data_IF_013928789811
#
_entry.id   IF_013928789811
#
_cell.length_a   1.000
_cell.length_b   1.000
_cell.length_c   1.000
_cell.angle_alpha   90.00
_cell.angle_beta   90.00
_cell.angle_gamma   90.00
#
_symmetry.space_group_name_H-M   'P 1'
#
loop_
_entity.id
_entity.type
_entity.pdbx_description
1 polymer ?
#
# COMPACT_ATOMS: atom_id res chain seq x y z
N UNK A 1 30.95 -2.28 7.15
CA UNK A 1 30.39 -3.43 6.47
C UNK A 1 29.01 -4.29 7.36
N UNK A 2 28.87 -4.03 8.54
CA UNK A 2 27.93 -3.91 9.57
C UNK A 2 27.02 -2.86 10.19
N UNK A 3 26.59 -2.09 9.07
CA UNK A 3 25.28 -1.46 9.10
C UNK A 3 24.67 -1.48 8.03
N UNK A 4 24.79 -2.09 7.03
CA UNK A 4 23.83 -2.73 5.80
C UNK A 4 22.90 -3.69 5.96
N UNK A 5 22.50 -4.15 7.27
CA UNK A 5 21.98 -5.47 7.67
C UNK A 5 20.88 -4.98 8.72
N UNK A 6 20.93 -3.91 9.54
CA UNK A 6 19.83 -3.24 10.23
C UNK A 6 18.72 -2.43 9.29
N UNK A 7 18.58 -2.67 8.25
CA UNK A 7 17.81 -1.60 7.39
C UNK A 7 16.45 -2.52 6.75
N UNK A 8 16.79 -4.08 7.22
CA UNK A 8 15.68 -4.96 6.80
C UNK A 8 14.47 -4.82 7.85
N UNK A 9 14.93 -4.45 9.10
CA UNK A 9 13.76 -4.67 10.00
C UNK A 9 12.71 -3.45 10.13
N UNK A 10 13.39 -2.00 9.65
CA UNK A 10 12.49 -1.35 9.46
C UNK A 10 11.24 -1.44 8.10
N UNK A 11 11.98 -2.01 6.94
CA UNK A 11 11.07 -2.75 6.03
C UNK A 11 10.08 -3.15 5.62
N UNK A 12 9.89 -4.16 6.85
CA UNK A 12 8.42 -5.19 7.16
C UNK A 12 7.24 -4.30 8.10
N UNK A 13 7.79 -3.12 8.17
CA UNK A 13 7.13 -1.96 9.20
C UNK A 13 6.80 -0.71 9.05
N UNK A 14 7.95 -0.76 7.29
CA UNK A 14 8.01 1.02 6.97
C UNK A 14 7.55 1.67 5.35
N UNK A 15 6.49 1.20 5.10
CA UNK A 15 5.57 1.97 3.98
C UNK A 15 5.18 3.48 4.70
N UNK A 16 5.99 4.20 5.31
CA UNK A 16 5.88 5.72 5.34
C UNK A 16 6.86 6.68 5.52
N UNK A 17 7.29 7.66 5.08
CA UNK A 17 8.34 8.76 5.23
C UNK A 17 10.03 8.45 5.38
N UNK A 18 10.03 8.81 3.96
CA UNK A 18 11.54 9.88 3.50
C UNK A 18 11.44 10.50 4.32
N UNK A 19 12.43 11.17 5.77
CA UNK A 19 12.60 12.38 6.26
C UNK A 19 14.47 13.24 5.61
N UNK A 20 14.19 14.27 5.20
CA UNK A 20 15.19 14.96 5.42
C UNK A 20 16.49 14.57 6.13
N UNK A 21 17.82 14.52 5.49
CA UNK A 21 18.95 14.87 5.80
C UNK A 21 19.52 16.32 5.00
N UNK A 22 19.74 17.43 5.57
CA UNK A 22 20.20 18.68 5.29
C UNK A 22 21.49 18.03 5.35
N UNK A 23 22.50 18.53 3.60
CA UNK A 23 23.59 18.52 3.41
C UNK A 23 23.86 20.20 4.13
N UNK A 24 25.30 19.79 4.18
CA UNK A 24 26.36 21.57 4.40
C UNK A 24 26.23 22.08 2.78
N UNK A 25 26.72 23.18 3.67
CA UNK A 25 26.62 24.10 2.94
C UNK A 25 28.04 24.34 2.03
N UNK A 26 28.08 24.17 0.80
CA UNK A 26 29.27 24.18 0.05
C UNK A 26 28.62 25.27 -1.00
N UNK A 27 29.81 26.57 -1.24
CA UNK A 27 29.43 27.86 -2.58
C UNK A 27 29.41 27.34 -3.52
N UNK A 28 28.78 27.63 -4.88
CA UNK A 28 28.99 27.67 -5.77
C UNK A 28 27.49 27.78 -6.09
N UNK A 29 26.98 28.98 -6.99
CA UNK A 29 26.25 29.39 -7.95
C UNK A 29 24.81 29.55 -7.57
N UNK A 30 24.48 30.56 -8.07
CA UNK A 30 22.88 30.79 -6.90
C UNK A 30 22.11 29.69 -8.49
N UNK A 31 21.46 29.04 -7.73
CA UNK A 31 20.63 28.06 -8.34
C UNK A 31 19.46 27.65 -7.82
N UNK A 32 17.93 27.42 -8.68
CA UNK A 32 16.62 27.10 -8.11
C UNK A 32 17.12 25.94 -7.54
N UNK A 33 16.96 25.92 -6.02
CA UNK A 33 16.24 24.66 -5.64
C UNK A 33 15.13 24.00 -6.06
N UNK A 34 14.57 23.12 -5.57
CA UNK A 34 13.36 22.56 -5.96
C UNK A 34 12.57 22.59 -4.73
N UNK A 35 10.93 23.11 -5.32
CA UNK A 35 10.06 23.00 -4.12
C UNK A 35 9.89 21.41 -3.45
N UNK A 36 9.34 21.32 -2.02
CA UNK A 36 9.15 20.12 -1.72
C UNK A 36 7.54 19.45 -2.05
N UNK A 37 6.78 20.30 -2.62
CA UNK A 37 5.83 19.89 -3.74
C UNK A 37 5.79 19.35 -4.92
N UNK A 38 6.94 19.57 -5.28
CA UNK A 38 6.76 18.55 -7.11
C UNK A 38 6.57 19.49 -7.85
N UNK A 39 6.45 21.15 -7.54
CA UNK A 39 6.39 21.64 -9.13
C UNK A 39 7.36 22.64 -9.55
N UNK A 40 7.46 23.25 -10.51
CA UNK A 40 8.97 23.83 -11.05
C UNK A 40 8.45 25.25 -10.28
N UNK A 41 9.92 25.70 -10.25
CA UNK A 41 10.13 27.10 -9.05
C UNK A 41 9.29 28.35 -10.85
N UNK A 42 9.70 28.18 -11.83
CA UNK A 42 8.70 28.92 -12.88
C UNK A 42 7.28 29.42 -12.70
N UNK A 43 6.65 27.21 -12.19
CA UNK A 43 5.06 27.59 -11.84
C UNK A 43 4.64 28.27 -10.75
N UNK A 44 5.88 28.05 -9.48
CA UNK A 44 5.99 29.12 -8.17
C UNK A 44 5.77 30.31 -8.44
N UNK A 45 6.59 30.86 -8.78
CA UNK A 45 6.77 32.13 -9.39
C UNK A 45 5.82 32.87 -10.52
N UNK A 46 4.67 32.18 -11.06
CA UNK A 46 3.45 32.46 -11.97
C UNK A 46 2.33 32.47 -11.06
N UNK A 47 2.54 31.24 -9.46
CA UNK A 47 1.28 31.61 -8.65
C UNK A 47 1.76 32.65 -7.72
N UNK A 48 2.70 33.77 -7.92
CA UNK A 48 2.90 34.68 -6.83
C UNK A 48 3.24 34.11 -5.78
N UNK A 49 4.03 32.92 -5.51
CA UNK A 49 4.68 32.69 -4.38
C UNK A 49 6.21 32.47 -3.93
N UNK A 50 6.57 33.54 -4.73
CA UNK A 50 7.58 34.07 -4.12
C UNK A 50 7.79 34.90 -3.21
N UNK A 51 6.91 35.42 -2.12
CA UNK A 51 6.61 36.24 -1.05
C UNK A 51 6.73 35.03 0.11
N UNK A 52 6.34 33.82 -0.74
CA UNK A 52 5.95 33.30 1.44
C UNK A 52 6.89 32.93 2.16
N UNK A 53 6.80 32.57 2.97
CA UNK A 53 7.93 32.48 4.40
C UNK A 53 8.62 31.25 3.97
N UNK A 54 7.79 30.12 3.68
CA UNK A 54 8.97 28.85 3.35
C UNK A 54 9.28 28.58 2.29
N UNK A 55 9.41 29.52 1.16
CA UNK A 55 9.94 29.58 0.18
C UNK A 55 10.99 30.23 0.49
N UNK A 56 11.31 31.46 1.11
CA UNK A 56 12.15 32.45 1.27
C UNK A 56 13.18 31.52 2.30
N UNK A 57 12.69 30.98 3.82
CA UNK A 57 13.66 30.20 5.05
C UNK A 57 13.67 28.67 4.11
N UNK A 58 13.11 28.42 3.22
CA UNK A 58 13.69 27.31 2.50
C UNK A 58 14.65 27.10 1.69
N UNK A 59 15.23 28.49 1.38
CA UNK A 59 16.17 28.56 -0.02
C UNK A 59 15.61 28.39 -1.13
N UNK A 60 14.16 27.91 -1.46
CA UNK A 60 13.84 27.81 -2.99
C UNK A 60 13.52 28.38 -3.79
N UNK A 61 14.03 28.04 -5.25
CA UNK A 61 13.59 28.75 -6.35
C UNK A 61 14.60 30.50 -6.36
N UNK A 62 15.39 30.27 -5.51
CA UNK A 62 16.11 31.90 -5.34
C UNK A 62 16.47 32.33 -6.39
N UNK A 63 16.51 31.50 -7.74
CA UNK A 63 16.86 32.35 -9.23
C UNK A 63 15.65 32.92 -9.67
N UNK A 64 14.42 31.75 -9.77
CA UNK A 64 13.99 32.40 -10.11
C UNK A 64 12.74 33.29 -9.92
N UNK A 65 12.84 33.40 -8.16
CA UNK A 65 12.01 34.30 -7.44
C UNK A 65 13.06 35.49 -7.71
N UNK A 66 14.05 35.54 -8.32
CA UNK A 66 14.78 37.04 -8.34
C UNK A 66 15.62 37.39 -6.97
N UNK A 67 15.76 36.36 -6.22
CA UNK A 67 16.90 36.43 -4.92
C UNK A 67 18.22 36.19 -4.79
N UNK A 68 18.78 36.40 -6.25
CA UNK A 68 20.21 36.00 -6.31
C UNK A 68 20.44 38.03 -6.83
N UNK A 69 21.15 37.79 -5.61
CA UNK A 69 22.09 39.13 -5.94
C UNK A 69 23.28 39.04 -4.80
N UNK A 70 24.50 39.78 -5.78
CA UNK A 70 24.71 40.37 -7.30
C UNK A 70 26.24 39.34 -7.87
N UNK A 71 26.01 40.13 -8.82
CA UNK A 71 27.40 40.09 -9.74
C UNK A 71 27.24 39.06 -11.22
N UNK A 72 26.46 40.15 -12.22
CA UNK A 72 26.83 40.34 -13.33
C UNK A 72 26.57 38.99 -14.43
N UNK A 73 25.70 39.32 -15.28
CA UNK A 73 25.32 39.13 -16.87
C UNK A 73 25.62 37.71 -17.63
N UNK A 74 25.35 37.85 -18.51
CA UNK A 74 25.01 37.08 -20.15
C UNK A 74 24.13 35.51 -19.68
N UNK A 75 23.07 35.20 -20.64
CA UNK A 75 22.91 35.56 -22.13
C UNK A 75 22.84 34.14 -23.30
N UNK A 76 22.12 33.68 -22.84
CA UNK A 76 21.99 32.46 -24.37
C UNK A 76 20.98 31.43 -24.05
N UNK A 77 20.02 31.94 -25.56
CA UNK A 77 19.81 30.24 -25.86
C UNK A 77 18.53 29.11 -25.54
N UNK A 78 17.73 29.30 -25.74
CA UNK A 78 16.47 27.78 -25.76
C UNK A 78 17.42 27.15 -26.83
N UNK A 79 16.88 25.96 -26.36
CA UNK A 79 16.83 24.44 -27.19
C UNK A 79 15.25 24.15 -27.27
N UNK A 80 14.79 23.16 -28.45
CA UNK A 80 13.98 22.61 -28.96
C UNK A 80 13.04 21.91 -28.34
N UNK A 81 11.72 22.23 -29.00
CA UNK A 81 10.93 21.16 -27.90
C UNK A 81 11.24 19.93 -28.17
N UNK A 82 10.56 19.35 -27.50
CA UNK A 82 10.58 17.31 -27.85
C UNK A 82 8.99 16.87 -27.41
N UNK A 83 8.55 15.96 -28.04
CA UNK A 83 7.31 15.46 -28.28
C UNK A 83 6.39 15.58 -27.06
N UNK A 84 5.16 15.66 -27.45
CA UNK A 84 4.04 15.84 -26.47
C UNK A 84 4.34 14.18 -26.57
N UNK A 85 4.47 13.39 -25.40
CA UNK A 85 3.71 12.50 -24.57
C UNK A 85 2.10 12.40 -24.50
N UNK A 86 1.12 11.64 -25.72
CA UNK A 86 -0.10 11.88 -25.44
C UNK A 86 -0.34 10.66 -23.79
N UNK A 87 -0.47 11.25 -22.85
CA UNK A 87 -0.70 10.42 -21.91
C UNK A 87 -2.41 10.60 -21.95
N UNK A 88 -3.60 10.25 -22.35
CA UNK A 88 -4.87 10.41 -22.08
C UNK A 88 -5.29 9.60 -20.81
N UNK A 89 -4.69 10.26 -19.86
CA UNK A 89 -5.78 9.81 -18.19
C UNK A 89 -6.71 11.09 -18.57
N UNK A 90 -7.88 11.01 -18.03
CA UNK A 90 -9.06 11.72 -18.50
C UNK A 90 -8.56 12.77 -17.62
N UNK A 91 -8.67 14.20 -18.06
CA UNK A 91 -8.41 14.95 -17.18
C UNK A 91 -9.64 15.00 -16.04
N UNK A 92 -9.20 15.07 -14.67
CA UNK A 92 -10.12 15.28 -13.88
C UNK A 92 -11.11 16.56 -13.72
N UNK A 93 -12.31 16.17 -13.73
CA UNK A 93 -13.62 17.05 -13.84
C UNK A 93 -13.07 18.14 -13.03
N UNK A 94 -13.58 19.58 -14.28
CA UNK A 94 -13.11 20.60 -13.65
C UNK A 94 -13.82 21.39 -12.29
N UNK A 95 -14.49 20.63 -11.77
CA UNK A 95 -15.32 20.45 -10.70
C UNK A 95 -14.17 20.05 -8.99
N UNK A 96 -12.89 19.56 -9.50
CA UNK A 96 -12.57 19.27 -8.61
C UNK A 96 -11.36 20.29 -8.53
N UNK A 97 -11.03 21.13 -9.64
CA UNK A 97 -10.66 22.18 -9.83
C UNK A 97 -10.51 22.98 -8.43
N UNK A 98 -9.82 23.42 -7.58
CA UNK A 98 -10.27 24.38 -6.44
C UNK A 98 -10.70 23.42 -5.01
N UNK A 99 -11.15 22.21 -5.57
CA UNK A 99 -10.83 21.37 -3.79
C UNK A 99 -9.58 20.54 -3.81
N UNK A 100 -8.51 20.46 -4.48
CA UNK A 100 -6.89 19.69 -4.41
C UNK A 100 -6.49 20.67 -2.70
N UNK A 101 -7.15 21.64 -2.36
CA UNK A 101 -6.54 22.24 -1.54
C UNK A 101 -7.41 21.80 -0.65
N UNK A 102 -8.44 21.72 -0.25
CA UNK A 102 -9.45 21.17 0.57
C UNK A 102 -9.29 19.36 0.49
N UNK A 103 -8.76 18.63 -0.20
CA UNK A 103 -8.23 17.20 -0.37
C UNK A 103 -7.10 16.93 0.55
N UNK A 104 -6.33 17.72 0.14
CA UNK A 104 -4.99 18.26 0.94
C UNK A 104 -5.05 18.01 2.32
N UNK A 105 -5.96 19.50 2.58
CA UNK A 105 -6.72 19.69 4.25
C UNK A 105 -7.30 18.49 4.97
N UNK A 106 -8.10 18.14 3.91
CA UNK A 106 -9.14 16.81 4.29
C UNK A 106 -8.31 15.40 4.69
N UNK A 107 -6.92 15.20 4.07
CA UNK A 107 -5.99 14.38 4.30
C UNK A 107 -5.13 14.40 5.35
N UNK A 108 -4.34 16.19 5.62
CA UNK A 108 -3.89 16.15 6.59
C UNK A 108 -4.55 15.87 8.09
N UNK A 109 -5.89 16.01 8.05
CA UNK A 109 -7.07 15.82 9.27
C UNK A 109 -7.13 14.37 9.38
N UNK A 110 -7.18 13.70 8.45
CA UNK A 110 -7.24 12.39 8.39
C UNK A 110 -6.02 11.59 9.07
N UNK A 111 -4.33 12.26 8.71
CA UNK A 111 -3.53 11.72 8.97
C UNK A 111 -3.15 12.09 10.61
N UNK A 112 -4.09 13.42 11.14
CA UNK A 112 -3.70 13.99 12.65
C UNK A 112 -4.72 12.71 13.48
N UNK A 113 -6.18 12.21 12.71
CA UNK A 113 -7.13 11.22 13.48
C UNK A 113 -6.47 9.83 13.59
N UNK A 114 -5.28 9.07 12.74
CA UNK A 114 -4.51 8.27 12.53
C UNK A 114 -3.78 8.43 14.01
N UNK A 115 -3.13 9.64 13.92
CA UNK A 115 -2.24 9.88 15.09
C UNK A 115 -2.91 9.80 16.68
N UNK A 116 -3.76 10.55 16.51
CA UNK A 116 -4.81 10.49 17.51
C UNK A 116 -5.13 9.07 18.38
N UNK A 117 -5.68 7.91 17.38
CA UNK A 117 -6.00 7.09 17.22
C UNK A 117 -4.28 6.07 18.43
N UNK A 118 -3.65 6.19 18.39
CA UNK A 118 -2.54 5.61 18.60
C UNK A 118 -2.22 5.21 20.01
N UNK A 119 -2.25 3.68 20.45
CA UNK A 119 -1.80 3.27 21.64
C UNK A 119 -0.87 3.23 22.22
N UNK A 120 -0.15 3.47 23.49
CA UNK A 120 1.08 3.35 23.87
C UNK A 120 1.43 4.88 24.53
N UNK A 121 3.05 4.60 25.00
CA UNK A 121 3.71 5.73 25.44
C UNK A 121 3.73 6.49 24.13
N UNK A 122 3.56 7.74 24.29
CA UNK A 122 3.53 9.03 22.90
C UNK A 122 4.78 9.78 23.39
N UNK A 123 6.28 9.79 23.31
CA UNK A 123 7.07 10.17 23.04
C UNK A 123 7.14 12.44 23.15
N UNK A 124 7.01 13.07 24.02
CA UNK A 124 6.31 14.29 23.57
C UNK A 124 7.51 15.20 22.80
N UNK A 125 8.07 14.62 22.05
CA UNK A 125 8.57 15.37 20.74
C UNK A 125 8.17 14.82 19.53
N UNK A 126 7.20 13.24 19.38
CA UNK A 126 6.80 13.19 17.85
C UNK A 126 5.44 13.29 17.87
N UNK A 127 4.93 13.45 19.15
CA UNK A 127 3.15 13.42 18.75
C UNK A 127 2.75 14.27 18.49
N UNK A 128 2.14 14.76 17.03
CA UNK A 128 1.62 15.79 16.44
C UNK A 128 0.20 15.51 17.23
N UNK A 129 -0.80 15.26 17.92
CA UNK A 129 -1.82 15.64 18.50
C UNK A 129 -1.38 16.04 20.09
N UNK A 130 -1.34 17.57 19.98
CA UNK A 130 -0.87 17.61 22.07
C UNK A 130 -1.85 17.29 22.65
N UNK A 131 -2.92 17.32 22.34
CA UNK A 131 -4.36 16.89 23.48
C UNK A 131 -4.27 16.05 23.75
N UNK A 132 -3.57 14.00 22.83
CA UNK A 132 -3.34 12.71 23.47
C UNK A 132 -2.42 12.62 24.43
N UNK A 133 -2.92 11.70 25.30
CA UNK A 133 -1.71 11.68 26.77
C UNK A 133 -1.21 9.92 26.17
N UNK A 134 -0.47 9.42 27.01
CA UNK A 134 -0.19 8.13 26.69
C UNK A 134 -1.53 7.01 26.62
N UNK A 135 -1.93 5.92 26.50
CA UNK A 135 -2.91 5.25 26.56
C UNK A 135 -2.69 3.56 26.29
N UNK A 136 -3.38 2.47 27.22
CA UNK A 136 -3.17 1.06 27.33
C UNK A 136 -1.81 1.12 27.48
N UNK A 137 -0.85 1.76 28.42
CA UNK A 137 0.54 1.57 29.09
C UNK A 137 0.63 -0.06 30.03
N UNK A 138 -0.71 -0.09 30.46
CA UNK A 138 -0.55 -1.45 31.67
C UNK A 138 -2.14 -1.68 30.81
N UNK A 139 -2.22 -2.17 30.08
CA UNK A 139 -3.12 -3.50 29.31
C UNK A 139 -2.84 -4.35 30.35
N UNK A 140 -3.28 -5.05 31.42
CA UNK A 140 -3.08 -6.00 31.91
C UNK A 140 -3.40 -7.62 31.31
N UNK A 141 -4.55 -7.41 30.37
CA UNK A 141 -5.45 -8.09 29.87
C UNK A 141 -5.14 -9.07 28.28
N UNK A 142 -4.29 -9.93 28.14
CA UNK A 142 -3.83 -10.27 26.98
C UNK A 142 -4.99 -11.57 26.51
N UNK A 143 -5.69 -11.74 25.66
CA UNK A 143 -6.81 -12.37 25.50
C UNK A 143 -7.27 -12.56 23.74
N UNK A 144 -7.81 -12.77 23.52
CA UNK A 144 -8.18 -12.86 21.95
C UNK A 144 -10.11 -12.63 22.50
N UNK A 145 -9.91 -11.15 21.32
CA UNK A 145 -11.22 -10.78 21.16
C UNK A 145 -12.78 -11.40 21.26
N UNK A 146 -12.30 -12.39 20.12
CA UNK A 146 -13.50 -13.25 20.42
C UNK A 146 -13.68 -14.72 20.97
N UNK A 147 -13.10 -14.38 22.24
CA UNK A 147 -13.77 -15.46 23.58
C UNK A 147 -14.45 -14.29 24.46
N UNK A 148 -14.06 -13.10 24.80
CA UNK A 148 -14.65 -11.50 24.68
C UNK A 148 -16.59 -11.43 24.18
N UNK A 149 -16.21 -11.77 22.70
CA UNK A 149 -17.43 -11.49 21.54
C UNK A 149 -17.49 -12.92 21.11
N UNK A 150 -18.46 -13.74 21.45
CA UNK A 150 -18.90 -14.77 20.95
C UNK A 150 -19.99 -14.63 19.88
N UNK A 151 -20.29 -14.05 19.41
CA UNK A 151 -21.15 -13.60 18.55
C UNK A 151 -19.93 -13.30 17.14
N UNK A 152 -18.95 -13.02 17.10
CA UNK A 152 -18.16 -12.47 16.49
C UNK A 152 -17.37 -13.61 15.88
N UNK A 153 -17.41 -15.45 16.51
CA UNK A 153 -16.51 -16.35 16.17
C UNK A 153 -17.18 -16.85 14.45
N UNK A 154 -18.24 -16.33 14.68
CA UNK A 154 -18.98 -17.10 13.34
C UNK A 154 -18.20 -16.75 12.27
N UNK A 155 -18.15 -15.40 12.23
CA UNK A 155 -17.30 -14.27 11.09
C UNK A 155 -15.74 -13.99 11.09
N UNK A 156 -15.50 -13.72 12.00
CA UNK A 156 -14.13 -13.51 12.44
C UNK A 156 -13.88 -13.73 14.07
N UNK A 157 -13.14 -15.13 14.08
CA UNK A 157 -12.67 -15.33 15.19
C UNK A 157 -11.22 -15.51 14.88
N UNK A 158 -10.91 -15.16 15.93
CA UNK A 158 -9.15 -14.81 16.29
C UNK A 158 -8.40 -16.52 16.58
N UNK A 159 -7.26 -16.50 16.16
CA UNK A 159 -6.80 -17.62 16.26
C UNK A 159 -5.62 -17.35 17.12
N UNK A 160 -4.96 -16.10 16.88
CA UNK A 160 -3.84 -15.89 18.03
C UNK A 160 -4.28 -14.11 18.30
N UNK A 161 -3.52 -13.56 19.09
CA UNK A 161 -3.37 -11.95 19.54
C UNK A 161 -1.87 -11.71 19.57
N UNK A 162 -0.97 -12.59 19.41
CA UNK A 162 0.72 -12.44 19.55
C UNK A 162 1.09 -12.04 18.55
N UNK A 163 0.88 -12.17 17.05
CA UNK A 163 1.22 -11.59 16.17
C UNK A 163 0.38 -10.27 16.03
N UNK A 164 -0.56 -9.79 16.11
CA UNK A 164 -1.22 -8.62 16.63
C UNK A 164 -0.08 -7.67 17.54
N UNK A 165 0.05 -8.66 18.42
CA UNK A 165 0.71 -7.28 19.38
C UNK A 165 2.02 -6.82 18.68
N UNK A 166 3.05 -7.96 18.05
CA UNK A 166 4.29 -7.84 17.47
C UNK A 166 3.66 -6.80 16.14
N UNK A 167 3.45 -6.98 15.60
CA UNK A 167 2.97 -5.85 13.98
C UNK A 167 2.91 -4.59 15.06
N UNK A 168 2.13 -4.46 15.91
CA UNK A 168 1.80 -2.94 16.85
C UNK A 168 2.91 -2.66 17.31
N UNK A 169 3.48 -3.29 18.22
CA UNK A 169 4.65 -3.25 18.02
C UNK A 169 5.95 -2.49 17.40
N UNK A 170 5.82 -3.30 16.00
CA UNK A 170 6.18 -2.78 15.26
C UNK A 170 6.59 -1.18 14.82
N UNK A 171 4.55 -1.08 14.59
CA UNK A 171 5.13 -0.22 13.65
C UNK A 171 4.82 1.16 14.74
N UNK A 172 4.81 0.69 16.08
CA UNK A 172 5.59 1.70 16.88
C UNK A 172 7.07 2.36 16.96
N UNK A 173 7.71 1.32 16.82
CA UNK A 173 9.18 0.94 16.78
C UNK A 173 9.69 2.11 15.28
N UNK A 174 8.58 2.24 14.16
CA UNK A 174 8.81 2.23 12.94
C UNK A 174 8.38 3.76 13.09
N UNK A 175 7.51 3.98 13.96
CA UNK A 175 7.00 5.81 14.16
C UNK A 175 7.86 6.65 15.22
N UNK A 176 8.48 5.93 15.74
CA UNK A 176 9.05 6.01 16.92
C UNK A 176 10.79 6.44 17.12
N UNK A 177 11.22 5.64 16.45
CA UNK A 177 12.48 4.62 16.72
C UNK A 177 13.35 4.29 18.19
N UNK A 178 12.08 4.23 19.19
CA UNK A 178 12.74 3.60 20.56
C UNK A 178 12.61 1.83 20.20
N UNK A 179 13.67 2.06 20.14
CA UNK A 179 14.37 -0.02 20.85
C UNK A 179 13.64 -0.30 21.76
N UNK A 180 12.84 -0.39 22.76
CA UNK A 180 12.19 -1.22 23.66
C UNK A 180 10.95 -1.44 22.26
N UNK A 181 9.94 -0.34 22.06
CA UNK A 181 9.14 -1.10 20.64
C UNK A 181 9.86 -2.57 20.01
N UNK A 182 10.95 -2.42 18.95
CA UNK A 182 11.03 -3.18 18.47
C UNK A 182 11.77 -5.08 19.73
N UNK A 183 12.35 -4.58 20.63
CA UNK A 183 12.27 -5.95 21.87
C UNK A 183 11.23 -6.03 22.12
N UNK A 184 9.84 -5.02 22.10
CA UNK A 184 8.73 -6.11 22.03
C UNK A 184 8.14 -6.62 21.12
N UNK A 185 8.33 -6.13 20.47
CA UNK A 185 8.22 -7.11 18.82
C UNK A 185 8.66 -8.17 18.47
N UNK A 186 9.88 -8.40 18.96
CA UNK A 186 10.75 -9.57 19.10
C UNK A 186 9.99 -10.71 20.33
N UNK A 187 9.59 -10.10 21.30
CA UNK A 187 9.37 -11.18 22.42
C UNK A 187 7.54 -11.45 22.05
N UNK A 188 6.76 -10.84 21.53
CA UNK A 188 5.94 -11.45 21.04
C UNK A 188 5.92 -12.55 19.99
N UNK A 189 6.65 -12.26 18.81
CA UNK A 189 6.64 -13.34 17.84
C UNK A 189 7.52 -14.55 18.60
N UNK A 190 8.38 -14.22 19.42
CA UNK A 190 8.97 -15.47 19.95
C UNK A 190 7.53 -16.35 20.30
N UNK A 191 6.89 -15.59 21.58
CA UNK A 191 6.28 -16.63 22.34
C UNK A 191 4.80 -16.51 21.26
N UNK A 192 4.28 -15.97 20.32
CA UNK A 192 3.20 -16.66 19.21
C UNK A 192 4.17 -17.94 18.65
N UNK A 193 5.62 -18.05 18.38
CA UNK A 193 6.25 -19.20 18.44
C UNK A 193 6.36 -20.57 18.88
N UNK A 194 6.02 -20.04 20.13
CA UNK A 194 6.48 -21.10 21.22
C UNK A 194 7.93 -21.21 21.43
N UNK A 195 8.76 -20.61 20.72
CA UNK A 195 10.16 -21.07 21.12
C UNK A 195 11.08 -19.52 22.09
N UNK A 196 12.07 -20.08 22.13
CA UNK A 196 12.86 -19.01 22.86
C UNK A 196 13.96 -18.33 21.87
N UNK A 197 14.37 -17.41 22.04
CA UNK A 197 15.29 -16.84 20.98
C UNK A 197 16.07 -17.88 20.38
N UNK A 198 16.22 -18.59 19.66
CA UNK A 198 16.98 -19.39 18.79
C UNK A 198 17.51 -18.60 18.04
N UNK A 199 19.28 -18.97 17.87
CA UNK A 199 20.03 -18.85 17.03
C UNK A 199 19.50 -18.58 15.48
N UNK A 200 19.43 -18.00 14.63
CA UNK A 200 18.66 -18.02 13.18
C UNK A 200 17.82 -18.29 12.97
N UNK A 201 15.99 -18.16 14.01
CA UNK A 201 14.87 -17.90 14.10
C UNK A 201 14.45 -16.35 13.97
N UNK A 202 14.70 -15.41 13.51
CA UNK A 202 14.84 -14.18 13.51
C UNK A 202 13.55 -13.52 12.71
N UNK A 203 13.24 -12.03 13.12
CA UNK A 203 11.88 -11.74 11.92
C UNK A 203 12.62 -11.61 10.53
N UNK A 204 13.99 -11.65 10.13
CA UNK A 204 14.60 -11.48 8.76
C UNK A 204 14.46 -13.45 8.21
N UNK A 205 14.83 -14.17 9.13
CA UNK A 205 14.07 -15.93 8.64
C UNK A 205 12.54 -15.92 8.24
N UNK A 206 12.15 -15.33 9.20
CA UNK A 206 10.71 -15.62 8.99
C UNK A 206 9.70 -15.01 7.93
N UNK A 207 10.19 -13.43 7.59
CA UNK A 207 9.68 -12.92 6.44
C UNK A 207 10.53 -13.94 4.63
N UNK A 208 11.49 -14.11 5.38
CA UNK A 208 12.45 -14.92 3.79
C UNK A 208 11.32 -16.31 3.92
N UNK A 209 11.63 -16.68 5.08
CA UNK A 209 10.49 -17.99 4.73
C UNK A 209 9.36 -17.90 4.32
N UNK A 210 8.36 -17.10 4.66
CA UNK A 210 6.90 -16.33 4.05
C UNK A 210 7.12 -16.61 2.62
N UNK A 211 7.87 -15.47 1.76
CA UNK A 211 8.31 -15.59 0.31
C UNK A 211 8.68 -16.80 -0.31
N UNK A 212 9.83 -16.92 0.63
CA UNK A 212 10.16 -18.73 -0.30
C UNK A 212 8.75 -19.66 -0.57
N UNK A 213 7.82 -19.46 0.39
CA UNK A 213 6.97 -20.73 0.71
C UNK A 213 6.01 -20.03 -0.45
N UNK A 214 5.71 -18.41 -0.69
CA UNK A 214 4.55 -18.49 -1.29
C UNK A 214 5.24 -18.17 -3.39
N UNK A 215 6.81 -17.99 -3.40
CA UNK A 215 6.98 -18.22 -4.46
C UNK A 215 7.32 -19.38 -5.10
N UNK A 216 7.71 -20.59 -4.15
CA UNK A 216 7.88 -21.58 -4.79
C UNK A 216 7.64 -22.60 -4.59
N UNK A 217 6.12 -22.64 -3.52
CA UNK A 217 4.95 -23.10 -3.36
C UNK A 217 5.00 -24.76 -2.59
N UNK A 218 5.60 -23.65 -1.22
CA UNK A 218 5.91 -24.86 0.00
C UNK A 218 4.74 -24.67 0.94
N UNK A 219 5.20 -25.81 1.92
CA UNK A 219 4.32 -25.62 3.08
C UNK A 219 2.80 -25.66 2.78
N UNK A 220 2.02 -26.17 1.76
CA UNK A 220 0.64 -26.69 1.33
C UNK A 220 0.30 -25.29 -0.13
N UNK A 221 1.50 -24.23 -0.42
CA UNK A 221 1.06 -23.40 -1.30
C UNK A 221 1.14 -24.00 -2.43
N UNK A 222 -0.14 -24.18 -2.86
CA UNK A 222 0.21 -24.71 -4.49
C UNK A 222 -0.10 -23.80 -5.58
N UNK A 223 -0.39 -23.62 -6.99
CA UNK A 223 -0.31 -23.70 -8.11
C UNK A 223 -1.22 -24.09 -9.25
N UNK A 224 -2.40 -23.34 -9.45
CA UNK A 224 -3.38 -23.44 -10.62
C UNK A 224 -2.93 -24.12 -12.00
N UNK A 225 -3.20 -24.66 -12.98
CA UNK A 225 -2.57 -24.72 -14.13
C UNK A 225 -2.25 -23.61 -14.84
N UNK A 226 -2.87 -22.48 -14.46
CA UNK A 226 -2.47 -21.41 -15.15
C UNK A 226 -1.29 -20.23 -13.91
N UNK A 227 -0.91 -20.87 -12.73
CA UNK A 227 -0.20 -20.68 -12.55
C UNK A 227 -0.50 -19.34 -11.14
N UNK A 228 -1.85 -19.39 -10.82
CA UNK A 228 -2.64 -18.80 -8.98
C UNK A 228 -1.84 -19.34 -8.54
N UNK A 229 -1.10 -18.80 -7.41
CA UNK A 229 -0.88 -19.02 -6.02
C UNK A 229 -1.89 -19.39 -4.98
N UNK A 230 -2.26 -20.49 -4.89
CA UNK A 230 -3.28 -20.87 -3.67
C UNK A 230 -2.67 -21.70 -2.27
N UNK A 231 -3.32 -20.86 -1.27
CA UNK A 231 -3.17 -20.94 0.08
C UNK A 231 -3.31 -22.43 0.40
N UNK A 232 -2.77 -22.53 1.42
CA UNK A 232 -2.99 -24.22 2.27
C UNK A 232 -4.35 -24.41 2.59
N UNK A 233 -4.80 -23.40 3.13
CA UNK A 233 -6.61 -23.04 3.44
C UNK A 233 -7.26 -22.77 2.03
N UNK A 234 -7.11 -23.13 0.94
CA UNK A 234 -7.23 -22.64 -0.20
C UNK A 234 -8.88 -23.06 -0.26
N UNK A 235 -9.84 -22.69 -1.12
CA UNK A 235 -11.33 -22.41 -1.23
C UNK A 235 -12.57 -21.35 -0.88
N UNK A 236 -11.68 -20.00 -0.33
CA UNK A 236 -12.27 -19.05 -0.04
C UNK A 236 -11.06 -18.06 -0.42
N UNK A 237 -11.36 -17.33 -1.24
CA UNK A 237 -10.88 -15.77 -1.59
C UNK A 237 -9.38 -16.21 -1.84
N UNK A 238 -9.19 -16.78 -2.99
CA UNK A 238 -7.96 -17.55 -3.36
C UNK A 238 -7.31 -16.34 -3.85
N UNK A 239 -7.52 -15.44 -4.72
CA UNK A 239 -7.12 -14.24 -5.02
C UNK A 239 -6.46 -13.31 -4.24
N UNK A 240 -7.54 -12.97 -2.93
CA UNK A 240 -6.99 -12.08 -2.08
C UNK A 240 -5.45 -12.67 -1.01
N UNK A 241 -5.78 -13.86 -0.60
CA UNK A 241 -4.47 -15.04 -0.15
C UNK A 241 -3.12 -14.30 -0.75
N UNK A 242 -3.43 -14.18 -2.65
CA UNK A 242 -2.61 -14.30 -3.95
C UNK A 242 -1.90 -13.05 -3.93
N UNK A 243 -2.82 -11.73 -3.64
CA UNK A 243 -2.77 -10.38 -3.79
C UNK A 243 -2.08 -10.38 -2.34
N UNK A 244 -2.26 -10.50 -1.03
CA UNK A 244 -1.56 -10.31 0.04
C UNK A 244 0.08 -10.63 -0.21
N UNK A 245 0.18 -11.85 -0.51
CA UNK A 245 1.62 -12.47 -0.87
C UNK A 245 2.42 -11.92 -2.00
N UNK A 246 1.83 -11.58 -2.78
CA UNK A 246 2.69 -10.23 -4.09
C UNK A 246 2.63 -8.96 -3.18
N UNK A 247 1.48 -8.48 -2.44
CA UNK A 247 2.23 -7.49 -1.65
C UNK A 247 3.45 -7.56 -1.07
N UNK A 248 3.69 -8.51 0.00
CA UNK A 248 4.79 -8.84 0.74
C UNK A 248 6.19 -9.17 -0.55
N UNK A 249 5.82 -10.20 -1.31
CA UNK A 249 7.13 -10.01 -2.02
C UNK A 249 7.41 -8.52 -2.93
N UNK A 250 6.42 -7.55 -3.20
CA UNK A 250 6.72 -6.40 -3.36
C UNK A 250 7.64 -5.27 -2.76
N UNK A 251 7.42 -5.59 -1.00
CA UNK A 251 7.74 -5.16 -0.45
C UNK A 251 9.65 -5.54 0.04
N UNK A 252 9.54 -7.46 0.06
CA UNK A 252 11.26 -7.29 -0.13
C UNK A 252 11.66 -7.11 -1.44
N UNK A 253 11.07 -6.84 -2.22
CA UNK A 253 11.67 -6.57 -3.97
C UNK A 253 12.16 -5.10 -3.49
N UNK A 254 11.65 -3.93 -2.70
CA UNK A 254 11.64 -2.82 -2.60
C UNK A 254 13.34 -3.09 -1.32
N UNK A 255 13.23 -3.65 -0.71
CA UNK A 255 14.23 -3.67 0.56
C UNK A 255 15.44 -4.28 0.27
N UNK A 256 15.36 -5.69 -0.51
CA UNK A 256 16.13 -6.06 -0.98
C UNK A 256 17.66 -5.60 -1.55
N UNK A 257 19.04 -5.65 -1.42
CA UNK A 257 20.38 -5.38 -2.27
C UNK A 257 20.44 -6.85 -3.29
N UNK A 258 19.86 -7.83 -3.17
CA UNK A 258 20.32 -8.88 -3.61
C UNK A 258 19.28 -8.36 -5.23
N UNK A 259 19.90 -8.71 -6.49
CA UNK A 259 19.58 -8.57 -7.68
C UNK A 259 18.89 -9.82 -8.09
N UNK A 260 18.99 -11.09 -7.73
CA UNK A 260 18.21 -12.26 -8.15
C UNK A 260 16.95 -12.03 -7.54
N UNK A 261 16.78 -12.00 -5.63
CA UNK A 261 15.21 -11.93 -4.83
C UNK A 261 14.76 -10.90 -5.21
N UNK A 262 15.03 -9.77 -5.85
CA UNK A 262 14.59 -8.31 -6.22
C UNK A 262 14.00 -8.84 -7.51
N UNK A 263 14.14 -9.42 -8.68
CA UNK A 263 13.17 -9.84 -9.60
C UNK A 263 12.89 -11.05 -9.88
N UNK A 264 13.54 -11.67 -8.86
CA UNK A 264 12.14 -13.17 -8.52
C UNK A 264 10.65 -12.62 -7.98
N UNK A 265 10.76 -11.90 -6.89
CA UNK A 265 9.57 -11.18 -6.81
C UNK A 265 9.02 -10.02 -7.20
N UNK A 266 9.58 -9.13 -8.17
CA UNK A 266 8.72 -8.35 -9.30
C UNK A 266 7.84 -9.68 -10.11
N UNK A 267 8.55 -10.24 -10.80
CA UNK A 267 7.86 -11.16 -11.64
C UNK A 267 7.33 -11.82 -11.47
N UNK A 268 7.19 -12.64 -9.80
CA UNK A 268 5.94 -13.10 -9.26
C UNK A 268 4.85 -12.38 -9.13
N UNK A 269 4.95 -11.40 -8.39
CA UNK A 269 4.05 -10.56 -7.70
C UNK A 269 3.18 -10.05 -9.17
N UNK A 270 3.87 -9.63 -10.50
CA UNK A 270 3.31 -9.28 -11.35
C UNK A 270 2.57 -10.43 -12.43
N UNK A 271 3.17 -11.50 -12.06
CA UNK A 271 2.27 -12.82 -12.66
C UNK A 271 0.91 -13.02 -11.86
N UNK A 272 0.94 -12.90 -10.44
CA UNK A 272 -0.29 -13.10 -9.69
C UNK A 272 -1.30 -12.31 -9.77
N UNK A 273 -0.95 -10.48 -10.37
CA UNK A 273 -1.59 -9.14 -10.10
C UNK A 273 -2.38 -9.37 -11.87
N UNK A 274 -1.51 -9.86 -12.72
CA UNK A 274 -1.88 -10.22 -14.27
C UNK A 274 -2.85 -10.92 -14.34
N UNK A 275 -2.50 -12.27 -13.31
CA UNK A 275 -3.88 -13.56 -13.71
C UNK A 275 -5.11 -12.83 -12.89
N UNK A 276 -4.86 -11.75 -11.95
CA UNK A 276 -6.00 -11.42 -11.64
C UNK A 276 -6.99 -10.56 -12.42
N UNK A 277 -6.16 -9.62 -12.99
CA UNK A 277 -6.40 -8.21 -13.70
C UNK A 277 -7.17 -9.31 -15.12
N UNK A 278 -6.61 -10.20 -15.51
CA UNK A 278 -7.02 -11.13 -16.72
C UNK A 278 -6.32 -10.91 -18.05
N UNK A 279 -4.64 -10.54 -17.44
CA UNK A 279 -3.78 -9.70 -18.52
C UNK A 279 -3.09 -11.62 -18.90
N UNK A 280 -2.28 -11.36 -19.59
CA UNK A 280 -0.74 -12.73 -20.05
C UNK A 280 -1.52 -13.65 -20.51
N UNK A 281 -2.95 -13.98 -20.84
CA UNK A 281 -3.22 -14.64 -21.57
C UNK A 281 -4.07 -15.47 -20.69
N UNK A 282 -4.53 -14.95 -19.75
CA UNK A 282 -5.42 -14.92 -19.11
C UNK A 282 -7.03 -15.22 -19.43
N UNK A 283 -8.27 -15.85 -19.49
CA UNK A 283 -9.23 -15.98 -20.23
C UNK A 283 -10.20 -14.38 -19.89
N UNK A 284 -9.91 -14.11 -18.48
CA UNK A 284 -10.83 -13.48 -18.00
C UNK A 284 -10.43 -12.23 -16.76
N UNK A 285 -10.63 -11.26 -16.46
CA UNK A 285 -10.60 -10.82 -15.09
C UNK A 285 -11.48 -11.40 -14.26
N UNK A 286 -11.13 -11.12 -12.48
CA UNK A 286 -11.54 -11.39 -11.74
C UNK A 286 -11.76 -9.84 -10.69
N UNK A 287 -11.26 -8.82 -11.89
CA UNK A 287 -11.90 -7.42 -10.91
C UNK A 287 -12.95 -7.31 -11.39
N UNK A 288 -13.72 -6.81 -10.96
CA UNK A 288 -15.39 -6.22 -11.08
C UNK A 288 -15.26 -4.80 -11.96
N UNK A 289 -16.03 -4.64 -13.48
CA UNK A 289 -16.04 -3.79 -14.19
C UNK A 289 -14.67 -3.42 -14.87
N UNK A 290 -13.27 -4.60 -15.17
CA UNK A 290 -12.36 -4.29 -15.52
C UNK A 290 -11.65 -5.33 -16.44
N UNK A 291 -11.12 -4.75 -17.58
CA UNK A 291 -10.71 -5.99 -18.91
C UNK A 291 -11.22 -6.86 -19.20
N UNK A 292 -11.25 -7.98 -19.83
CA UNK A 292 -11.78 -9.00 -20.35
C UNK A 292 -13.34 -10.05 -19.37
N UNK A 293 -14.30 -9.76 -19.72
CA UNK A 293 -15.15 -10.75 -19.01
C UNK A 293 -14.94 -10.99 -17.69
N UNK A 294 -15.10 -9.28 -17.26
CA UNK A 294 -14.87 -9.34 -15.27
C UNK A 294 -16.39 -9.78 -14.78
N UNK A 295 -16.66 -10.33 -13.77
CA UNK A 295 -17.81 -10.61 -12.87
C UNK A 295 -18.58 -9.93 -12.89
N UNK A 296 -19.85 -10.50 -13.29
CA UNK A 296 -20.88 -9.30 -13.08
C UNK A 296 -22.10 -9.31 -11.90
N UNK A 297 -21.69 -10.50 -11.83
CA UNK A 297 -22.71 -11.09 -10.35
C UNK A 297 -22.01 -11.35 -9.49
N UNK A 298 -21.19 -10.15 -8.49
CA UNK A 298 -20.58 -10.54 -6.92
C UNK A 298 -21.31 -10.74 -6.03
N UNK A 299 -21.22 -11.48 -5.25
CA UNK A 299 -21.83 -11.64 -4.07
C UNK A 299 -21.82 -10.32 -3.10
N UNK A 300 -22.65 -9.21 -3.23
CA UNK A 300 -22.61 -7.62 -3.16
C UNK A 300 -23.80 -7.55 -2.73
N UNK A 301 -24.55 -7.42 -1.81
CA UNK A 301 -26.33 -6.89 -1.35
C UNK A 301 -26.47 -5.60 -1.80
N UNK A 302 -26.16 -4.44 -1.70
CA UNK A 302 -26.05 -3.54 -2.41
C UNK A 302 -25.94 -2.89 -4.10
N UNK A 303 -25.13 -4.09 -4.62
CA UNK A 303 -25.30 -4.22 -5.84
C UNK A 303 -25.97 -4.61 -6.65
N UNK A 304 -26.41 -5.56 -5.93
CA UNK A 304 -27.35 -6.58 -6.35
C UNK A 304 -28.99 -5.60 -6.23
N UNK A 305 -28.99 -4.72 -5.94
CA UNK A 305 -30.19 -4.07 -5.42
C UNK A 305 -30.87 -3.20 -6.88
N UNK A 306 -31.90 -3.09 -7.26
CA UNK A 306 -31.87 -2.00 -8.23
C UNK A 306 -32.07 -0.65 -8.29
N UNK A 307 -32.22 -0.17 -9.23
CA UNK A 307 -32.64 1.43 -8.55
C UNK A 307 -33.89 2.23 -8.10
N UNK A 308 -33.39 3.07 -6.86
CA UNK A 308 -34.99 3.22 -6.13
C UNK A 308 -35.85 4.03 -7.21
N UNK A 309 -37.36 4.01 -7.67
CA UNK A 309 -37.64 3.87 -6.25
C UNK A 309 -38.15 2.19 -6.06
N UNK A 310 -37.50 1.04 -6.86
CA UNK A 310 -38.17 -0.16 -7.50
C UNK A 310 -37.41 -0.39 -5.80
N UNK A 311 -38.02 -1.38 -5.49
CA UNK A 311 -37.78 -2.44 -4.02
C UNK A 311 -36.45 -3.47 -4.19
N UNK A 312 -36.37 -3.47 -2.78
CA UNK A 312 -34.84 -4.74 -3.40
C UNK A 312 -35.25 -5.71 -2.32
N UNK A 313 -35.70 -6.75 -3.00
CA UNK A 313 -36.13 -7.49 -1.71
C UNK A 313 -34.82 -9.18 -2.59
N UNK A 314 -35.25 -10.19 -1.67
CA UNK A 314 -34.12 -11.14 -2.50
C UNK A 314 -34.39 -11.56 -3.36
N UNK A 315 -35.81 -11.88 -4.33
CA UNK A 315 -36.24 -12.01 -5.57
C UNK A 315 -35.58 -10.89 -6.69
N UNK A 316 -36.01 -9.54 -6.02
CA UNK A 316 -35.10 -8.46 -7.05
C UNK A 316 -33.70 -8.42 -7.15
N UNK A 317 -33.11 -9.54 -6.02
CA UNK A 317 -31.80 -8.72 -5.73
C UNK A 317 -30.82 -9.89 -5.79
N UNK A 318 -31.41 -11.07 -4.98
CA UNK A 318 -30.25 -12.49 -4.78
C UNK A 318 -30.53 -13.21 -6.02
N UNK A 319 -31.84 -13.72 -6.09
CA UNK A 319 -32.17 -14.79 -7.18
C UNK A 319 -32.02 -13.62 -8.38
N UNK A 320 -32.34 -12.44 -8.62
CA UNK A 320 -32.37 -12.20 -10.23
C UNK A 320 -30.95 -13.11 -10.52
N UNK A 321 -31.74 -13.65 -12.19
CA UNK A 321 -30.74 -14.12 -13.04
C UNK A 321 -29.54 -13.48 -14.06
N UNK A 322 -30.03 -11.77 -14.09
CA UNK A 322 -29.26 -11.11 -14.91
C UNK A 322 -27.90 -10.38 -14.01
N UNK A 323 -27.01 -9.45 -14.37
CA UNK A 323 -26.12 -8.70 -13.91
C UNK A 323 -26.64 -8.21 -12.60
N UNK A 324 -25.42 -8.12 -11.69
CA UNK A 324 -25.76 -6.91 -10.60
C UNK A 324 -26.30 -5.65 -11.25
N UNK A 325 -27.25 -4.87 -10.97
CA UNK A 325 -27.67 -3.65 -11.39
C UNK A 325 -26.44 -2.63 -10.61
N UNK A 326 -26.22 -2.43 -10.40
CA UNK A 326 -25.38 -1.52 -9.97
C UNK A 326 -23.73 -2.28 -10.02
N UNK A 327 -22.80 -1.73 -10.89
CA UNK A 327 -21.00 -2.11 -10.91
C UNK A 327 -20.30 -1.56 -9.79
N UNK A 328 -20.32 -2.66 -9.00
CA UNK A 328 -19.19 -2.47 -7.58
C UNK A 328 -17.79 -2.49 -8.49
N UNK A 329 -17.26 -1.84 -9.02
CA UNK A 329 -16.31 -1.40 -9.87
C UNK A 329 -14.80 -1.35 -8.95
N UNK A 330 -14.09 -2.41 -9.38
CA UNK A 330 -12.66 -2.34 -8.78
C UNK A 330 -12.69 -3.56 -7.71
N UNK A 331 -13.63 -3.68 -7.29
CA UNK A 331 -13.86 -5.32 -6.35
C UNK A 331 -12.91 -6.03 -7.09
N UNK A 332 -12.42 -7.17 -5.45
CA UNK A 332 -11.79 -8.13 -6.36
C UNK A 332 -12.78 -9.68 -5.93
N UNK A 333 -12.82 -10.09 -6.96
CA UNK A 333 -13.59 -11.35 -6.29
C UNK A 333 -12.82 -12.66 -5.95
N UNK A 334 -13.29 -13.19 -5.00
CA UNK A 334 -12.61 -14.34 -4.55
C UNK A 334 -11.71 -15.62 -5.71
N UNK A 335 -12.39 -15.76 -6.29
CA UNK A 335 -11.66 -16.02 -7.45
C UNK A 335 -11.74 -17.78 -8.25
N UNK A 336 -11.11 -17.96 -8.62
CA UNK A 336 -10.96 -19.12 -9.09
C UNK A 336 -11.04 -20.27 -8.16
N UNK A 337 -11.20 -22.18 -8.21
CA UNK A 337 -10.94 -22.99 -7.78
C UNK A 337 -9.06 -23.53 -8.01
N UNK A 338 -8.71 -24.72 -7.34
CA UNK A 338 -7.45 -25.10 -7.89
C UNK A 338 -7.28 -25.86 -9.04
N UNK A 339 -8.24 -25.80 -10.29
CA UNK A 339 -8.25 -26.28 -11.43
C UNK A 339 -8.80 -24.91 -12.37
N UNK A 340 -8.32 -24.03 -12.15
CA UNK A 340 -8.66 -22.29 -12.72
C UNK A 340 -10.37 -22.11 -12.85
N UNK A 341 -11.34 -23.29 -12.53
CA UNK A 341 -12.55 -23.23 -13.06
C UNK A 341 -13.14 -21.85 -11.59
N UNK A 342 -13.94 -21.17 -12.09
CA UNK A 342 -14.81 -20.08 -12.10
C UNK A 342 -16.35 -20.16 -12.44
N UNK A 343 -17.55 -19.78 -11.69
CA UNK A 343 -18.55 -19.46 -11.97
C UNK A 343 -19.04 -17.99 -11.79
N UNK A 344 -19.77 -17.19 -12.52
CA UNK A 344 -19.96 -16.00 -12.11
C UNK A 344 -21.07 -16.01 -11.32
N UNK A 345 -21.16 -16.52 -10.73
CA UNK A 345 -22.89 -16.79 -9.66
C UNK A 345 -22.98 -16.52 -8.42
N UNK A 346 -23.79 -15.03 -8.22
CA UNK A 346 -23.98 -14.76 -7.07
C UNK A 346 -24.19 -15.37 -5.89
N UNK A 347 -24.85 -16.75 -5.85
CA UNK A 347 -24.57 -17.71 -4.61
C UNK A 347 -23.66 -17.96 -4.05
N UNK A 348 -22.82 -18.44 -5.31
CA UNK A 348 -21.58 -18.82 -4.95
C UNK A 348 -20.73 -17.54 -4.15
N UNK A 349 -20.82 -17.53 -3.16
CA UNK A 349 -20.14 -17.15 -1.81
C UNK A 349 -18.93 -17.23 -1.79
N UNK A 350 -17.89 -18.32 -2.60
CA UNK A 350 -16.72 -18.62 -2.44
C UNK A 350 -15.99 -17.87 -3.40
N UNK A 351 -16.46 -18.12 -4.57
CA UNK A 351 -15.61 -17.47 -5.87
C UNK A 351 -16.21 -15.98 -5.90
N UNK A 352 -17.44 -15.40 -5.89
CA UNK A 352 -17.70 -14.34 -6.23
C UNK A 352 -17.75 -13.28 -4.39
N UNK A 353 -17.71 -13.75 -3.54
CA UNK A 353 -17.88 -12.85 -2.63
C UNK A 353 -16.46 -11.67 -2.91
N UNK A 354 -16.79 -10.47 -2.40
CA UNK A 354 -15.91 -9.21 -2.49
C UNK A 354 -16.02 -8.84 -1.14
N UNK A 355 -14.79 -8.15 -0.56
CA UNK A 355 -14.90 -7.98 1.11
C UNK A 355 -13.30 -7.01 1.16
N UNK A 356 -13.33 -5.84 1.56
CA UNK A 356 -12.48 -4.85 1.95
C UNK A 356 -10.63 -5.36 1.98
N UNK A 357 -10.98 -6.76 2.88
CA UNK A 357 -9.51 -7.58 2.97
C UNK A 357 -9.04 -7.79 1.96
N UNK A 358 -10.04 -8.20 0.73
CA UNK A 358 -9.57 -8.69 -0.20
C UNK A 358 -8.63 -8.12 -1.44
N UNK A 359 -9.38 -6.65 -1.29
CA UNK A 359 -8.65 -5.21 -2.19
C UNK A 359 -7.54 -4.56 -1.15
N UNK A 360 -7.26 -4.79 0.37
CA UNK A 360 -6.04 -3.88 1.12
C UNK A 360 -4.61 -5.04 0.12
N UNK A 361 -4.64 -6.48 -0.22
CA UNK A 361 -3.15 -6.23 -0.22
C UNK A 361 -3.28 -6.01 -1.74
N UNK A 362 -4.44 -6.71 -2.60
CA UNK A 362 -4.39 -6.40 -3.79
C UNK A 362 -3.91 -4.79 -4.09
N UNK A 363 -4.91 -3.94 -3.80
CA UNK A 363 -4.29 -2.40 -3.63
C UNK A 363 -2.74 -1.57 -4.10
N UNK A 364 -2.36 -2.54 -2.45
CA UNK A 364 -0.74 -2.37 -2.21
C UNK A 364 -0.35 -3.18 -3.04
N UNK A 365 -0.20 -3.94 -3.31
CA UNK A 365 -0.08 -4.78 -4.43
C UNK A 365 0.34 -4.17 -6.17
N UNK A 366 -0.50 -3.36 -6.25
CA UNK A 366 -0.68 -2.54 -7.37
C UNK A 366 0.60 -1.26 -7.31
N UNK A 367 0.08 -0.69 -6.06
CA UNK A 367 1.06 0.36 -5.77
C UNK A 367 2.10 0.19 -5.58
N UNK A 368 2.86 -1.07 -5.49
CA UNK A 368 4.20 -1.52 -5.19
C UNK A 368 4.83 -1.92 -6.53
N UNK A 369 3.88 -2.36 -7.43
CA UNK A 369 4.57 -2.50 -9.08
C UNK A 369 4.56 -1.23 -9.70
N UNK A 370 3.77 -0.64 -9.31
CA UNK A 370 3.47 1.40 -9.82
C UNK A 370 4.60 1.73 -9.97
N UNK A 371 5.50 1.61 -8.39
CA UNK A 371 6.35 2.40 -7.98
C UNK A 371 7.48 1.95 -8.54
N UNK A 372 7.73 0.28 -8.04
CA UNK A 372 9.16 -0.52 -8.55
C UNK A 372 9.33 -0.72 -9.92
N UNK A 373 8.51 -0.80 -10.91
CA UNK A 373 8.91 -0.43 -12.25
C UNK A 373 8.60 0.69 -12.91
N UNK A 374 7.76 1.40 -12.41
CA UNK A 374 8.01 3.13 -13.05
C UNK A 374 8.87 3.30 -12.91
N UNK A 375 9.61 3.22 -11.88
CA UNK A 375 11.21 4.46 -11.68
C UNK A 375 12.42 3.39 -12.30
N UNK A 376 11.81 2.49 -13.01
CA UNK A 376 13.30 1.86 -14.14
C UNK A 376 13.53 2.40 -15.75
N UNK A 377 13.44 3.90 -14.91
CA UNK A 377 13.59 4.48 -16.92
C UNK A 377 14.38 5.46 -16.55
N UNK A 378 15.42 5.59 -15.45
CA UNK A 378 16.25 7.20 -15.20
C UNK A 378 17.70 6.85 -14.78
N UNK A 379 17.95 5.79 -15.52
CA UNK A 379 19.76 5.93 -15.14
C UNK A 379 20.67 5.89 -16.59
N UNK A 380 20.57 7.42 -16.71
CA UNK A 380 21.58 7.44 -18.30
C UNK A 380 21.96 8.50 -18.45
N UNK A 381 23.20 8.86 -17.71
CA UNK A 381 23.85 10.01 -18.11
C UNK A 381 23.98 10.59 -19.92
N UNK A 382 23.79 11.60 -19.49
CA UNK A 382 24.40 12.58 -20.53
C UNK A 382 23.93 14.12 -20.67
#
# INVERSE_FOLDING_TARGET
MRASRLALIAGLLAAAGAAWAAPAADGAACADRPTPDGFSCQQQADWAKCGEAWMAEGGFCAATCGRCGGGGGDGGASPPASPAANSTAPALPSSLNGKLAEYGKALSLSWRFYYAQRSGKLSGTANPVPWRGDSHLDDPHEGKYSDSEPGATYVYASSSFLDDLALAAGWLYRATGEDAYLSAARGYLQRAQGVGPSPGVDLEWQATAFRDTWLKGQNGVSFTPRGLAIAPLGGWGNNRYSANAAFVALLHAKHTSDAGVRSACLSWAQRQLDYMMGLAGSERSFVVGYGSSPPVRPHHRAASCPNRPAPCTYDSAFNAAGPNPQVIAGALVGGPNSADRYEDKRSDFQANEVAVDYNAGYTGALAGLIQLLGTGGGSGTA
#
